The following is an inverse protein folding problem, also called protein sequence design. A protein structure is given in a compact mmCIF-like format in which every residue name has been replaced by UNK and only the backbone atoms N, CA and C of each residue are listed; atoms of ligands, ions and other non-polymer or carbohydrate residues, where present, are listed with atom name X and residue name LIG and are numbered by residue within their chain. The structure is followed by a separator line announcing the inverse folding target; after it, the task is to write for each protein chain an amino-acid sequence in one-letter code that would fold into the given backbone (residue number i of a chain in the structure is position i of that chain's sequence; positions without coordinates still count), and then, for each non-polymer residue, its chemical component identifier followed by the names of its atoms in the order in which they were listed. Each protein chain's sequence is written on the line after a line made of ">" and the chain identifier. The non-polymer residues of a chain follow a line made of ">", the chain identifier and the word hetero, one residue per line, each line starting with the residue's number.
data_IF_102614262098
#
_entry.id   IF_102614262098
#
_cell.length_a   1.000
_cell.length_b   1.000
_cell.length_c   1.000
_cell.angle_alpha   90.00
_cell.angle_beta   90.00
_cell.angle_gamma   90.00
#
_symmetry.space_group_name_H-M   'P 1'
#
loop_
_entity.id
_entity.type
_entity.pdbx_description
1 polymer ?
#
# COMPACT_ATOMS: atom_id res chain seq x y z
N UNK A 1 -32.92 3.42 68.50
CA UNK A 1 -32.43 4.35 67.34
C UNK A 1 -31.41 3.43 66.48
N UNK A 2 -31.17 2.24 67.27
CA UNK A 2 -29.71 1.55 66.19
C UNK A 2 -29.87 0.70 65.57
N UNK A 3 -31.40 0.00 64.82
CA UNK A 3 -31.64 -0.49 63.83
C UNK A 3 -31.81 -0.37 62.75
N UNK A 4 -31.87 0.97 62.45
CA UNK A 4 -31.91 1.83 60.91
C UNK A 4 -30.36 1.97 60.17
N UNK A 5 -29.36 2.14 61.06
CA UNK A 5 -28.43 2.26 60.28
C UNK A 5 -27.67 0.52 59.98
N UNK A 6 -28.56 -0.26 60.14
CA UNK A 6 -28.14 -1.94 59.85
C UNK A 6 -28.55 -2.21 57.97
N UNK A 7 -29.57 -1.36 58.04
CA UNK A 7 -30.53 -2.05 56.98
C UNK A 7 -30.33 -1.45 55.57
N UNK A 8 -29.68 0.26 55.97
CA UNK A 8 -29.27 0.73 55.14
C UNK A 8 -27.69 0.81 54.71
N UNK A 9 -27.12 -0.36 55.64
CA UNK A 9 -25.23 -0.72 55.21
C UNK A 9 -25.54 -1.89 54.13
N UNK A 10 -26.94 -2.72 54.34
CA UNK A 10 -26.78 -4.18 53.70
C UNK A 10 -26.96 -3.84 52.26
N UNK A 11 -28.00 -2.51 52.08
CA UNK A 11 -28.92 -2.20 50.97
C UNK A 11 -27.45 -1.70 50.27
N UNK A 12 -27.03 -0.78 50.64
CA UNK A 12 -25.60 -0.11 50.17
C UNK A 12 -24.60 -1.47 49.55
N UNK A 13 -24.47 -2.43 50.19
CA UNK A 13 -23.44 -3.19 50.06
C UNK A 13 -23.62 -3.84 48.81
N UNK A 14 -25.16 -4.19 48.40
CA UNK A 14 -25.62 -4.83 47.19
C UNK A 14 -25.13 -4.14 45.89
N UNK A 15 -25.59 -2.49 46.38
CA UNK A 15 -25.20 -1.66 45.26
C UNK A 15 -24.13 -1.39 45.09
N UNK A 16 -22.95 -1.04 45.50
CA UNK A 16 -21.61 -1.55 45.64
C UNK A 16 -21.60 -2.46 44.42
N UNK A 17 -21.65 -3.65 44.58
CA UNK A 17 -21.77 -5.27 44.40
C UNK A 17 -21.98 -4.47 42.37
N UNK A 18 -22.98 -4.40 42.93
CA UNK A 18 -23.75 -4.51 41.30
C UNK A 18 -23.29 -3.13 40.52
N UNK A 19 -23.09 -2.13 41.26
CA UNK A 19 -22.54 -1.23 40.19
C UNK A 19 -20.78 -1.52 39.70
N UNK A 20 -20.26 -2.64 40.70
CA UNK A 20 -18.77 -2.82 40.22
C UNK A 20 -19.09 -4.26 38.95
N UNK A 21 -20.19 -4.67 39.04
CA UNK A 21 -20.40 -5.64 37.37
C UNK A 21 -20.59 -4.79 36.55
N UNK A 22 -21.52 -3.71 37.01
CA UNK A 22 -21.84 -3.09 35.86
C UNK A 22 -20.58 -2.36 34.92
N UNK A 23 -19.63 -2.12 35.73
CA UNK A 23 -18.46 -1.37 35.08
C UNK A 23 -17.47 -2.31 34.65
N UNK A 24 -17.53 -4.11 35.28
CA UNK A 24 -16.80 -4.79 34.38
C UNK A 24 -17.61 -5.18 32.93
N UNK A 25 -19.14 -5.35 32.61
CA UNK A 25 -19.57 -5.09 32.00
C UNK A 25 -19.34 -3.99 30.66
N UNK A 26 -19.32 -3.01 31.05
CA UNK A 26 -18.71 -1.84 30.42
C UNK A 26 -17.11 -1.70 29.54
N UNK A 27 -16.66 -2.78 30.72
CA UNK A 27 -14.92 -2.71 30.57
C UNK A 27 -14.86 -3.77 29.56
N UNK A 28 -16.04 -4.84 29.54
CA UNK A 28 -15.75 -5.89 28.06
C UNK A 28 -15.89 -5.81 27.07
N UNK A 29 -17.29 -5.04 26.90
CA UNK A 29 -17.53 -4.03 26.01
C UNK A 29 -16.89 -3.15 24.98
N UNK A 30 -15.89 -2.61 26.02
CA UNK A 30 -15.02 -1.30 25.34
C UNK A 30 -13.97 -2.04 25.08
N UNK A 31 -13.56 -3.96 25.50
CA UNK A 31 -12.51 -4.21 24.79
C UNK A 31 -12.68 -4.91 23.86
N UNK A 32 -14.36 -5.60 23.00
CA UNK A 32 -14.50 -5.93 22.34
C UNK A 32 -14.39 -4.90 20.94
N UNK A 33 -14.62 -3.17 21.36
CA UNK A 33 -14.23 -2.42 20.06
C UNK A 33 -13.09 -2.53 20.00
N UNK A 34 -12.31 -2.22 20.78
CA UNK A 34 -10.38 -1.73 20.82
C UNK A 34 -10.02 -2.01 21.69
N UNK A 35 -8.93 -2.92 20.81
CA UNK A 35 -7.38 -3.23 21.16
C UNK A 35 -6.87 -2.89 22.19
N UNK A 36 -6.85 -1.10 22.16
CA UNK A 36 -6.36 -0.28 23.01
C UNK A 36 -7.19 0.56 23.33
N UNK A 37 -7.35 1.34 24.84
CA UNK A 37 -8.19 2.11 24.98
C UNK A 37 -7.35 3.06 26.00
N UNK A 38 -7.50 4.43 25.58
CA UNK A 38 -6.85 5.11 26.56
C UNK A 38 -7.64 6.00 27.76
N UNK A 39 -6.63 5.80 29.10
CA UNK A 39 -7.32 6.49 30.37
C UNK A 39 -8.45 6.97 30.05
N UNK A 40 -8.48 8.39 29.22
CA UNK A 40 -9.16 8.82 29.31
C UNK A 40 -10.78 8.53 29.07
N UNK A 41 -10.80 7.83 28.10
CA UNK A 41 -12.38 7.13 27.52
C UNK A 41 -12.51 6.01 28.62
N UNK A 42 -11.68 5.18 29.27
CA UNK A 42 -12.03 4.43 30.41
C UNK A 42 -12.65 5.07 31.69
N UNK A 43 -11.93 6.26 31.89
CA UNK A 43 -12.94 7.19 33.00
C UNK A 43 -14.26 7.76 32.69
N UNK A 44 -14.06 8.16 31.25
CA UNK A 44 -15.48 8.63 31.15
C UNK A 44 -16.19 7.49 30.83
N UNK A 45 -16.20 6.14 30.46
CA UNK A 45 -17.29 5.08 30.27
C UNK A 45 -17.61 4.96 31.52
N UNK A 46 -16.52 4.66 32.62
CA UNK A 46 -16.57 3.89 33.81
C UNK A 46 -17.36 4.79 34.88
N UNK A 47 -17.30 6.09 34.56
CA UNK A 47 -17.47 7.20 35.48
C UNK A 47 -16.53 7.75 36.49
N UNK A 48 -15.28 7.31 36.52
CA UNK A 48 -14.90 7.36 37.62
C UNK A 48 -13.34 8.30 36.77
N UNK A 49 -13.26 9.59 37.92
CA UNK A 49 -12.10 10.48 38.16
C UNK A 49 -10.57 9.68 38.16
N UNK A 50 -10.80 9.27 39.14
CA UNK A 50 -9.48 8.58 39.80
C UNK A 50 -8.44 7.61 38.63
N UNK A 51 -7.60 7.72 38.46
CA UNK A 51 -6.54 6.54 37.85
C UNK A 51 -6.54 5.23 38.41
N UNK A 52 -6.58 5.53 40.30
CA UNK A 52 -6.03 4.24 40.85
C UNK A 52 -7.62 3.44 40.96
N UNK A 53 -8.95 4.45 40.96
CA UNK A 53 -9.97 3.59 41.29
C UNK A 53 -9.83 2.62 39.39
N UNK A 54 -10.14 3.11 38.83
CA UNK A 54 -9.93 2.61 37.20
C UNK A 54 -9.00 1.12 37.37
N UNK A 55 -7.56 1.61 37.48
CA UNK A 55 -6.95 0.41 38.35
C UNK A 55 -6.96 -0.80 38.86
N UNK A 56 -7.98 -0.46 39.99
CA UNK A 56 -8.85 -1.28 41.19
C UNK A 56 -9.88 -1.97 40.32
N UNK A 57 -10.95 -1.10 39.44
CA UNK A 57 -11.53 -1.78 38.72
C UNK A 57 -11.14 -3.03 37.58
N UNK A 58 -9.79 -2.55 37.06
CA UNK A 58 -9.24 -3.35 35.94
C UNK A 58 -8.75 -4.79 37.01
N UNK A 59 -8.30 -4.58 37.35
CA UNK A 59 -7.44 -5.57 38.78
C UNK A 59 -8.51 -6.25 38.88
N UNK A 60 -9.41 -5.61 39.41
CA UNK A 60 -10.79 -6.81 39.85
C UNK A 60 -11.47 -7.62 38.93
N UNK A 61 -12.09 -6.77 37.15
CA UNK A 61 -12.00 -7.55 36.19
C UNK A 61 -11.70 -8.68 35.87
N UNK A 62 -9.84 -8.41 35.86
CA UNK A 62 -9.06 -9.60 35.70
C UNK A 62 -8.89 -10.73 36.59
N UNK A 63 -9.03 -10.48 37.48
CA UNK A 63 -9.02 -11.65 38.87
C UNK A 63 -10.61 -11.62 38.44
N UNK A 64 -11.69 -11.52 38.13
CA UNK A 64 -13.12 -12.15 37.67
C UNK A 64 -13.22 -12.90 36.36
N UNK A 65 -12.02 -12.56 35.73
CA UNK A 65 -11.54 -13.73 34.94
C UNK A 65 -12.26 -13.09 33.87
N UNK A 66 -13.53 -11.59 33.71
CA UNK A 66 -13.83 -10.92 32.74
C UNK A 66 -13.08 -10.27 31.72
N UNK A 67 -12.05 -9.83 31.74
CA UNK A 67 -10.99 -9.29 30.76
C UNK A 67 -9.70 -9.67 31.26
N UNK A 68 -8.64 -9.77 30.21
CA UNK A 68 -7.37 -10.30 30.30
C UNK A 68 -6.53 -9.19 29.23
N UNK A 69 -5.53 -8.37 29.90
CA UNK A 69 -4.88 -7.27 29.42
C UNK A 69 -3.84 -6.60 30.06
N UNK A 70 -3.12 -6.05 29.48
CA UNK A 70 -1.93 -4.74 30.44
C UNK A 70 -2.00 -3.49 30.01
N UNK A 71 -1.97 -2.98 31.54
CA UNK A 71 -1.76 -1.32 32.35
C UNK A 71 -0.22 -1.40 31.41
N UNK A 72 -0.52 -0.20 30.64
CA UNK A 72 0.38 1.24 29.73
C UNK A 72 0.55 2.31 30.61
N UNK A 73 1.45 2.13 31.62
CA UNK A 73 1.57 3.48 32.95
C UNK A 73 1.75 4.70 31.82
N UNK A 74 2.97 4.10 30.85
CA UNK A 74 3.12 5.23 29.87
C UNK A 74 2.70 6.21 29.08
N UNK A 75 1.65 5.51 28.45
CA UNK A 75 1.19 5.83 27.51
C UNK A 75 -0.15 6.24 27.78
N UNK A 76 -0.34 5.85 29.01
CA UNK A 76 -1.92 5.68 29.93
C UNK A 76 -3.02 5.17 29.04
N UNK A 77 -2.69 3.77 28.47
CA UNK A 77 -3.96 2.66 27.65
C UNK A 77 -3.74 1.72 28.30
N UNK A 78 -4.99 1.08 28.21
CA UNK A 78 -4.93 -0.11 28.63
C UNK A 78 -5.13 -0.90 27.72
N UNK A 79 -4.34 -2.00 27.17
CA UNK A 79 -4.27 -3.13 25.84
C UNK A 79 -4.78 -4.25 26.54
N UNK A 80 -6.24 -4.91 25.83
CA UNK A 80 -6.60 -6.03 26.05
C UNK A 80 -5.79 -7.18 25.18
N UNK A 81 -6.12 -7.86 25.84
CA UNK A 81 -5.73 -9.72 25.02
C UNK A 81 -7.02 -10.30 24.88
N UNK A 82 -7.59 -10.59 25.89
CA UNK A 82 -8.65 -11.27 25.90
C UNK A 82 -9.68 -10.30 26.34
N UNK A 83 -11.16 -11.10 26.38
CA UNK A 83 -12.46 -10.49 27.02
C UNK A 83 -13.78 -11.88 27.37
N UNK A 84 -14.27 -11.43 28.46
CA UNK A 84 -15.45 -12.50 28.41
C UNK A 84 -16.91 -11.66 27.33
N UNK A 85 -17.16 -12.39 26.46
CA UNK A 85 -18.19 -12.27 25.59
C UNK A 85 -19.31 -12.11 26.20
N UNK A 86 -20.12 -10.90 26.62
CA UNK A 86 -21.25 -10.71 27.02
C UNK A 86 -22.44 -11.48 26.41
N UNK A 87 -23.70 -11.77 26.83
CA UNK A 87 -24.38 -12.87 25.90
C UNK A 87 -25.11 -11.61 24.71
N UNK A 88 -24.64 -12.19 23.58
CA UNK A 88 -24.61 -11.42 22.12
C UNK A 88 -26.33 -11.48 22.08
N UNK A 89 -26.64 -9.68 21.72
CA UNK A 89 -28.15 -9.17 21.63
C UNK A 89 -28.62 -9.82 19.99
N UNK A 90 -29.88 -10.21 19.81
CA UNK A 90 -30.60 -10.56 18.60
C UNK A 90 -29.82 -9.71 17.31
N UNK A 91 -29.90 -8.55 17.79
CA UNK A 91 -29.52 -7.69 16.67
C UNK A 91 -28.24 -7.44 16.16
N UNK A 92 -27.19 -8.10 17.07
CA UNK A 92 -25.74 -7.57 16.75
C UNK A 92 -24.63 -8.72 15.90
N UNK A 93 -26.02 -10.21 15.95
CA UNK A 93 -26.12 -11.38 14.76
C UNK A 93 -26.02 -10.91 13.60
N UNK A 94 -27.33 -10.01 13.17
CA UNK A 94 -27.30 -9.56 11.83
C UNK A 94 -25.92 -8.87 11.63
N UNK A 95 -25.39 -7.65 12.28
CA UNK A 95 -24.20 -6.88 12.43
C UNK A 95 -22.87 -7.38 12.29
N UNK A 96 -22.81 -8.47 12.76
CA UNK A 96 -21.45 -9.70 12.63
C UNK A 96 -21.52 -10.21 11.42
N UNK A 97 -22.88 -10.89 10.31
CA UNK A 97 -23.20 -11.48 9.34
C UNK A 97 -22.95 -10.19 8.13
N UNK A 98 -23.11 -9.08 8.20
CA UNK A 98 -23.13 -8.00 7.52
C UNK A 98 -21.41 -7.77 7.41
N UNK A 99 -20.58 -7.82 8.66
CA UNK A 99 -19.58 -7.53 8.59
C UNK A 99 -18.62 -8.39 8.09
N UNK A 100 -19.07 -9.78 7.95
CA UNK A 100 -18.26 -10.66 7.74
C UNK A 100 -18.60 -10.97 6.18
N UNK A 101 -19.65 -10.27 5.88
CA UNK A 101 -19.88 -10.69 4.10
C UNK A 101 -19.18 -9.37 3.94
N UNK A 102 -19.06 -8.34 4.18
CA UNK A 102 -18.13 -7.08 3.46
C UNK A 102 -16.93 -7.63 3.58
N UNK A 103 -16.50 -8.15 4.60
CA UNK A 103 -15.00 -8.94 4.46
C UNK A 103 -14.21 -9.93 3.70
N UNK A 104 -15.39 -10.85 3.65
CA UNK A 104 -15.61 -11.90 2.21
C UNK A 104 -15.43 -11.20 0.90
N UNK A 105 -16.20 -9.82 0.23
CA UNK A 105 -16.26 -8.80 -0.60
C UNK A 105 -15.05 -8.29 -0.62
N UNK A 106 -14.22 -7.32 0.41
CA UNK A 106 -13.19 -7.69 0.43
C UNK A 106 -12.28 -7.95 -0.25
N UNK A 107 -12.10 -9.78 0.43
CA UNK A 107 -10.99 -10.91 -0.01
C UNK A 107 -11.23 -11.08 -2.18
N UNK A 108 -12.23 -10.98 -1.68
CA UNK A 108 -12.59 -11.17 -3.37
C UNK A 108 -12.21 -10.26 -4.17
N UNK A 109 -12.92 -8.97 -3.86
CA UNK A 109 -11.88 -7.63 -4.43
C UNK A 109 -10.71 -7.71 -4.85
N UNK A 110 -9.50 -7.92 -3.23
CA UNK A 110 -8.53 -8.04 -4.11
C UNK A 110 -8.04 -9.11 -4.65
N UNK A 111 -8.77 -10.63 -4.76
CA UNK A 111 -8.42 -11.72 -5.31
C UNK A 111 -8.30 -11.42 -7.00
N UNK A 112 -9.60 -10.54 -7.24
CA UNK A 112 -9.83 -10.16 -8.29
C UNK A 112 -8.46 -9.17 -8.88
N UNK A 113 -8.50 -8.56 -8.20
CA UNK A 113 -7.14 -7.11 -8.62
C UNK A 113 -5.89 -7.88 -8.68
N UNK A 114 -5.59 -8.79 -8.14
CA UNK A 114 -4.09 -9.33 -7.81
C UNK A 114 -4.65 -10.46 -9.61
N UNK A 115 -5.44 -11.26 -9.75
CA UNK A 115 -5.38 -11.53 -11.10
C UNK A 115 -5.65 -11.18 -12.38
N UNK A 116 -6.53 -9.57 -12.01
CA UNK A 116 -5.97 -9.07 -13.19
C UNK A 116 -4.55 -8.22 -13.46
N UNK A 117 -3.52 -8.06 -12.21
CA UNK A 117 -2.59 -7.44 -12.18
C UNK A 117 -1.36 -8.61 -12.83
N UNK A 118 -1.90 -10.03 -12.83
CA UNK A 118 -1.31 -11.29 -13.13
C UNK A 118 -0.90 -11.11 -14.40
N UNK A 119 -2.86 -11.05 -15.00
CA UNK A 119 -3.14 -11.03 -16.92
C UNK A 119 -2.44 -10.21 -17.56
N UNK A 120 -2.28 -8.68 -16.89
CA UNK A 120 -1.41 -7.47 -17.64
C UNK A 120 -0.20 -7.63 -17.65
N UNK A 121 0.73 -8.70 -16.55
CA UNK A 121 1.97 -9.02 -16.22
C UNK A 121 2.06 -10.01 -17.70
N UNK A 122 1.24 -10.72 -17.59
CA UNK A 122 1.28 -12.03 -18.72
C UNK A 122 1.32 -11.26 -20.39
N UNK A 123 0.32 -10.05 -20.62
CA UNK A 123 0.29 -9.51 -21.62
C UNK A 123 1.53 -8.49 -22.27
N UNK A 124 2.37 -7.76 -21.05
CA UNK A 124 3.25 -7.18 -21.07
C UNK A 124 4.67 -7.83 -21.66
N UNK A 125 4.53 -8.72 -20.68
CA UNK A 125 5.79 -9.81 -21.12
C UNK A 125 5.58 -10.60 -22.74
N UNK A 126 4.54 -10.95 -23.01
CA UNK A 126 4.39 -11.40 -24.76
C UNK A 126 4.26 -10.41 -25.39
N UNK A 127 4.22 -8.64 -25.37
CA UNK A 127 4.13 -7.53 -25.78
C UNK A 127 5.42 -7.51 -26.10
N UNK A 128 6.33 -7.53 -24.69
CA UNK A 128 8.42 -7.30 -24.93
C UNK A 128 8.67 -8.26 -25.64
N UNK A 129 8.38 -9.53 -25.42
CA UNK A 129 9.00 -10.91 -26.33
C UNK A 129 8.85 -10.64 -27.38
N UNK A 130 7.62 -10.46 -27.99
CA UNK A 130 7.42 -10.35 -29.50
C UNK A 130 8.38 -8.43 -30.00
N UNK A 131 8.60 -7.47 -29.29
CA UNK A 131 9.07 -6.36 -29.73
C UNK A 131 11.01 -6.77 -29.76
N UNK A 132 10.96 -7.24 -28.44
CA UNK A 132 12.88 -7.96 -28.98
C UNK A 132 12.79 -8.63 -30.38
N UNK A 133 12.11 -9.67 -30.34
CA UNK A 133 11.70 -10.88 -31.35
C UNK A 133 12.25 -9.40 -32.77
N UNK A 134 11.06 -9.01 -32.64
CA UNK A 134 11.47 -8.10 -33.95
C UNK A 134 12.58 -6.78 -34.10
N UNK A 135 12.89 -6.42 -33.11
CA UNK A 135 14.40 -6.11 -32.52
C UNK A 135 15.28 -6.56 -33.18
N UNK A 136 15.26 -7.66 -32.81
CA UNK A 136 16.44 -8.58 -33.20
C UNK A 136 16.25 -8.86 -34.45
N UNK A 137 15.46 -9.47 -35.50
CA UNK A 137 15.07 -9.44 -36.35
C UNK A 137 15.36 -8.14 -37.58
N UNK A 138 15.62 -7.39 -36.79
CA UNK A 138 15.74 -5.68 -38.23
C UNK A 138 17.48 -5.62 -37.52
N UNK A 139 17.93 -6.36 -36.11
CA UNK A 139 19.66 -6.14 -36.06
C UNK A 139 20.24 -6.77 -37.31
N UNK A 140 19.41 -8.29 -37.11
CA UNK A 140 20.22 -8.96 -38.27
C UNK A 140 19.86 -8.72 -39.57
N UNK A 141 18.94 -7.88 -39.87
CA UNK A 141 18.84 -7.72 -41.49
C UNK A 141 19.54 -6.94 -41.55
N UNK A 142 20.01 -6.08 -40.77
CA UNK A 142 20.89 -4.93 -41.30
C UNK A 142 22.17 -5.00 -41.01
N UNK A 143 22.83 -6.13 -40.31
CA UNK A 143 24.00 -6.47 -40.23
C UNK A 143 24.38 -7.19 -41.46
N UNK A 144 23.09 -8.08 -42.16
CA UNK A 144 23.31 -8.32 -43.30
C UNK A 144 23.50 -7.87 -44.46
N UNK A 145 22.70 -6.64 -44.18
CA UNK A 145 22.96 -5.23 -45.37
C UNK A 145 24.43 -4.45 -45.12
N UNK A 146 24.79 -4.35 -44.10
CA UNK A 146 26.11 -4.08 -43.92
C UNK A 146 27.05 -5.10 -44.37
N UNK A 147 26.93 -6.34 -44.15
CA UNK A 147 27.95 -7.38 -44.91
C UNK A 147 27.87 -7.74 -46.43
N UNK A 148 26.66 -7.59 -46.93
CA UNK A 148 26.19 -7.27 -48.70
C UNK A 148 27.04 -6.33 -49.16
N UNK A 149 27.31 -5.22 -48.53
CA UNK A 149 27.47 -3.71 -49.02
C UNK A 149 26.83 -2.83 -49.60
N UNK A 150 25.42 -3.15 -49.25
CA UNK A 150 24.45 -2.43 -50.14
C UNK A 150 24.70 -1.08 -48.96
N UNK A 151 25.00 -0.20 -48.13
CA UNK A 151 25.01 0.91 -48.05
C UNK A 151 26.27 2.09 -48.63
N UNK A 152 27.28 0.91 -49.43
CA UNK A 152 28.44 1.56 -49.79
C UNK A 152 27.69 2.29 -51.44
N UNK A 153 26.87 1.98 -51.57
CA UNK A 153 26.26 2.19 -53.44
C UNK A 153 25.16 3.28 -53.25
N UNK A 154 24.99 3.58 -52.24
CA UNK A 154 24.14 4.86 -52.05
C UNK A 154 25.00 6.47 -51.52
N UNK A 155 26.23 6.13 -51.82
CA UNK A 155 26.99 7.79 -51.58
C UNK A 155 26.76 8.30 -52.94
N UNK A 156 26.00 9.44 -52.69
CA UNK A 156 25.75 10.45 -53.71
C UNK A 156 27.25 11.04 -53.94
N UNK A 157 27.61 11.32 -54.84
CA UNK A 157 28.97 11.86 -55.72
C UNK A 157 29.19 12.76 -54.33
N UNK A 158 30.35 12.00 -53.50
CA UNK A 158 30.97 12.96 -52.49
C UNK A 158 31.34 14.19 -52.65
N UNK A 159 31.19 15.69 -52.39
CA UNK A 159 31.62 16.75 -53.32
C UNK A 159 33.67 17.00 -53.23
N UNK A 160 33.90 16.28 -52.84
CA UNK A 160 35.53 15.63 -53.00
C UNK A 160 35.75 14.98 -54.40
N UNK A 161 34.68 14.24 -55.39
CA UNK A 161 34.95 14.05 -56.41
C UNK A 161 34.14 15.39 -57.53
N UNK A 162 33.35 16.22 -57.06
CA UNK A 162 33.03 17.08 -57.58
C UNK A 162 34.05 18.06 -58.06
N UNK A 163 34.69 18.40 -56.82
CA UNK A 163 35.80 19.37 -56.67
C UNK A 163 37.07 19.10 -57.59
N UNK A 164 36.97 17.73 -57.39
CA UNK A 164 38.24 17.01 -58.42
C UNK A 164 38.41 16.85 -59.95
N UNK A 165 36.76 16.73 -60.34
CA UNK A 165 36.43 16.84 -61.90
C UNK A 165 36.41 18.58 -62.39
N UNK A 166 35.99 19.07 -61.51
CA UNK A 166 35.91 20.98 -62.13
C UNK A 166 37.67 21.41 -61.80
N UNK A 167 38.73 21.07 -60.91
CA UNK A 167 39.95 21.32 -60.86
C UNK A 167 40.51 20.53 -62.67
N UNK A 168 39.88 19.26 -62.93
CA UNK A 168 40.50 18.91 -63.64
C UNK A 168 40.08 19.65 -65.16
N UNK A 169 39.00 19.98 -65.24
CA UNK A 169 38.10 20.08 -66.48
C UNK A 169 39.01 22.10 -66.45
N UNK A 170 38.63 22.37 -65.37
CA UNK A 170 39.98 23.88 -65.41
C UNK A 170 40.96 24.25 -66.06
N UNK A 171 41.69 23.29 -65.74
CA UNK A 171 43.42 22.70 -66.17
C UNK A 171 43.37 22.05 -67.77
N UNK A 172 42.29 21.49 -68.24
CA UNK A 172 42.22 21.13 -69.68
C UNK A 172 41.95 22.71 -70.46
N UNK A 173 41.03 23.31 -69.94
CA UNK A 173 40.71 24.84 -70.30
C UNK A 173 41.97 25.79 -70.54
N UNK A 174 43.06 25.82 -69.54
CA UNK A 174 43.85 26.64 -69.18
C UNK A 174 44.77 26.52 -69.89
N UNK A 175 45.25 24.69 -70.60
CA UNK A 175 45.90 24.10 -71.60
C UNK A 175 45.70 24.59 -72.99
N UNK A 176 44.35 24.90 -73.74
CA UNK A 176 44.05 24.86 -74.69
C UNK A 176 44.04 26.94 -75.16
N UNK A 177 44.43 27.58 -74.28
CA UNK A 177 44.75 28.74 -74.63
C UNK A 177 46.14 29.41 -74.61
N UNK A 178 47.09 28.63 -75.87
CA UNK A 178 48.51 29.01 -76.21
C UNK A 178 48.28 29.86 -77.12
N UNK A 179 48.30 31.57 -77.09
CA UNK A 179 47.87 32.60 -78.86
C UNK A 179 49.56 32.00 -79.21
N UNK A 180 49.40 31.97 -80.61
CA UNK A 180 50.62 31.96 -81.49
C UNK A 180 51.49 33.25 -81.18
N UNK A 181 52.64 33.76 -80.98
CA UNK A 181 53.57 34.49 -81.01
C UNK A 181 54.01 34.59 -82.57
N UNK A 182 52.97 35.60 -83.47
CA UNK A 182 53.95 36.20 -84.72
C UNK A 182 54.71 37.22 -84.76
N UNK A 183 55.98 36.33 -85.22
CA UNK A 183 57.99 37.59 -85.19
C UNK A 183 57.68 37.79 -86.35
N UNK A 184 57.57 39.36 -86.66
CA UNK A 184 57.93 39.87 -87.51
C UNK A 184 59.53 39.98 -88.51
#
# INVERSE_FOLDING_TARGET
>A
MTFVLSAEATIAMDAESDMLKARHATLAKLASKHSSVPYDVLKKELGVESVRELEEIFVSAKYAGVCNGRLNCRDEAVEFSDWMTQPVQEGEIEDMTQLLSQWIGKCESVHQDLLQQLATSEKEFAEQKEREARVQAEIEKTQKQIESGAIARDRSPSSTALFSKEKRENAKRARGVGRPFKRH
#
